data_IF_685274546316
#
_entry.id   IF_685274546316
#
_cell.length_a   1.000
_cell.length_b   1.000
_cell.length_c   1.000
_cell.angle_alpha   90.00
_cell.angle_beta   90.00
_cell.angle_gamma   90.00
#
_symmetry.space_group_name_H-M   'P 1'
#
loop_
_entity.id
_entity.type
_entity.pdbx_description
1 polymer ?
#
# COMPACT_ATOMS: atom_id res chain seq x y z
N UNK A 1 26.47 9.88 3.59
CA UNK A 1 26.87 9.98 1.96
C UNK A 1 25.90 9.36 0.86
N UNK A 2 25.80 8.32 0.92
CA UNK A 2 25.06 7.82 -0.36
C UNK A 2 23.68 8.29 -0.07
N UNK A 3 22.55 7.95 0.95
CA UNK A 3 21.59 8.57 0.74
C UNK A 3 21.15 10.31 0.89
N UNK A 4 22.55 11.14 1.29
CA UNK A 4 21.86 12.45 0.95
C UNK A 4 22.12 12.52 -0.77
N UNK A 5 23.32 12.17 -1.46
CA UNK A 5 23.36 12.32 -2.90
C UNK A 5 22.17 11.78 -3.64
N UNK A 6 22.11 10.61 -2.99
CA UNK A 6 20.23 9.63 -3.58
C UNK A 6 19.12 11.11 -3.52
N UNK A 7 18.59 12.12 -2.23
CA UNK A 7 18.05 12.41 -2.36
C UNK A 7 17.91 13.76 -2.83
N UNK A 8 19.37 14.26 -3.29
CA UNK A 8 19.66 15.43 -3.64
C UNK A 8 19.51 15.14 -5.58
N UNK A 9 19.94 14.22 -5.68
CA UNK A 9 19.79 13.89 -6.81
C UNK A 9 17.81 13.43 -7.48
N UNK A 10 17.49 13.24 -6.55
CA UNK A 10 15.78 13.24 -6.91
C UNK A 10 15.53 14.49 -6.95
N UNK A 11 15.91 15.36 -5.77
CA UNK A 11 15.52 16.94 -5.76
C UNK A 11 15.40 17.31 -7.20
N UNK A 12 17.03 17.43 -7.96
CA UNK A 12 17.21 17.87 -9.00
C UNK A 12 16.54 17.61 -10.38
N UNK A 13 15.81 16.45 -10.01
CA UNK A 13 15.04 15.69 -11.10
C UNK A 13 15.89 15.01 -12.13
N UNK A 14 15.19 14.47 -13.60
CA UNK A 14 16.25 13.62 -14.22
C UNK A 14 15.60 14.31 -15.48
N UNK A 15 16.84 14.39 -16.38
CA UNK A 15 16.69 14.94 -18.22
C UNK A 15 16.73 16.42 -17.78
N UNK A 16 16.23 16.69 -19.16
CA UNK A 16 16.81 18.41 -19.72
C UNK A 16 15.27 19.71 -18.67
N UNK A 17 15.00 18.77 -18.32
CA UNK A 17 13.25 19.31 -17.99
C UNK A 17 13.37 19.06 -16.64
N UNK A 18 14.56 18.58 -15.88
CA UNK A 18 14.63 18.22 -14.44
C UNK A 18 13.24 17.88 -13.83
N UNK A 19 12.65 16.37 -14.89
CA UNK A 19 11.49 15.76 -14.73
C UNK A 19 11.45 14.73 -13.05
N UNK A 20 10.17 15.04 -12.48
CA UNK A 20 10.45 13.70 -11.62
C UNK A 20 10.80 12.36 -11.99
N UNK A 21 11.52 11.80 -11.59
CA UNK A 21 11.78 9.91 -12.04
C UNK A 21 10.81 9.36 -11.48
N UNK A 22 10.35 8.18 -12.16
CA UNK A 22 9.26 7.52 -11.98
C UNK A 22 10.02 6.06 -11.06
N UNK A 23 11.35 5.76 -11.10
CA UNK A 23 11.92 5.10 -10.51
C UNK A 23 13.13 5.16 -10.08
N UNK A 24 13.81 5.24 -8.97
CA UNK A 24 13.42 4.09 -8.03
C UNK A 24 12.39 5.03 -7.16
N UNK A 25 12.01 3.88 -6.55
CA UNK A 25 10.84 4.43 -5.51
C UNK A 25 11.75 4.51 -3.93
N UNK A 26 11.82 6.03 -3.99
CA UNK A 26 12.58 5.70 -2.54
C UNK A 26 11.70 5.74 -1.35
N UNK A 27 12.47 5.25 -0.65
CA UNK A 27 12.14 4.80 0.70
C UNK A 27 12.84 5.39 1.76
N UNK A 28 12.44 6.15 2.80
CA UNK A 28 13.56 6.53 3.89
C UNK A 28 12.77 6.22 5.40
N UNK A 29 13.79 5.59 6.23
CA UNK A 29 13.23 4.86 7.07
C UNK A 29 13.06 5.91 8.18
N UNK A 30 12.40 5.58 9.23
CA UNK A 30 12.01 6.69 9.85
C UNK A 30 12.39 6.32 11.34
N UNK A 31 13.16 6.63 11.88
CA UNK A 31 13.56 5.65 13.66
C UNK A 31 13.69 6.65 14.39
N UNK A 32 13.19 6.67 15.65
CA UNK A 32 13.39 7.45 16.96
C UNK A 32 14.78 7.25 17.55
N UNK A 33 15.17 8.90 18.10
CA UNK A 33 16.82 9.11 17.85
C UNK A 33 17.42 8.83 17.00
N UNK A 34 17.48 8.77 15.70
CA UNK A 34 17.83 8.42 14.36
C UNK A 34 18.45 9.80 13.59
N UNK A 35 16.48 10.27 13.38
CA UNK A 35 16.66 11.03 12.18
C UNK A 35 15.06 11.63 12.33
N UNK A 36 14.27 11.65 13.25
CA UNK A 36 12.95 12.28 13.86
C UNK A 36 12.46 13.39 14.29
N UNK A 37 13.84 14.07 15.01
CA UNK A 37 13.56 15.25 15.82
C UNK A 37 15.15 16.18 15.49
N UNK A 38 14.67 17.22 15.52
CA UNK A 38 15.98 18.25 15.77
C UNK A 38 16.90 17.39 16.87
N UNK A 39 17.94 17.46 16.58
CA UNK A 39 19.32 16.95 17.69
C UNK A 39 19.48 15.91 17.22
N UNK A 40 18.96 15.05 16.51
CA UNK A 40 19.08 13.55 16.22
C UNK A 40 20.14 13.35 14.98
N UNK A 41 20.89 12.50 15.20
CA UNK A 41 22.39 12.46 14.40
C UNK A 41 22.17 12.24 12.86
N UNK A 42 20.96 12.13 12.11
CA UNK A 42 20.75 12.12 10.83
C UNK A 42 19.33 12.88 10.40
N UNK A 43 19.09 13.92 11.64
CA UNK A 43 17.31 15.04 11.30
C UNK A 43 17.56 15.30 10.10
N UNK A 44 18.91 16.23 9.81
CA UNK A 44 19.58 16.99 8.60
C UNK A 44 18.88 16.02 7.58
N UNK A 45 19.14 14.49 7.20
CA UNK A 45 18.57 13.78 5.99
C UNK A 45 17.23 13.62 6.15
N UNK A 46 16.38 13.68 7.36
CA UNK A 46 15.55 14.00 7.33
C UNK A 46 14.42 14.60 6.37
N UNK A 47 15.04 16.20 7.01
CA UNK A 47 14.30 17.37 6.38
C UNK A 47 14.89 17.24 4.81
N UNK A 48 15.89 16.93 4.32
CA UNK A 48 16.11 16.73 3.09
C UNK A 48 14.78 15.82 2.33
N UNK A 49 15.09 14.91 3.26
CA UNK A 49 13.57 13.70 2.54
C UNK A 49 12.37 14.36 2.55
N UNK A 50 12.00 15.36 3.12
CA UNK A 50 10.96 16.12 3.29
C UNK A 50 10.87 17.10 1.98
N UNK A 51 12.22 17.35 2.17
CA UNK A 51 12.27 18.70 0.58
C UNK A 51 11.75 17.92 -0.58
N UNK A 52 12.65 16.78 -0.84
CA UNK A 52 12.31 15.87 -2.02
C UNK A 52 11.05 15.77 -1.84
N UNK A 53 10.30 15.07 -0.82
CA UNK A 53 8.52 14.44 -1.50
C UNK A 53 7.83 15.88 -1.78
N UNK A 54 7.87 16.45 -0.85
CA UNK A 54 7.59 18.13 -1.09
C UNK A 54 7.70 18.36 -2.79
N UNK A 55 8.69 17.92 -2.94
CA UNK A 55 8.96 18.88 -4.98
C UNK A 55 8.41 17.32 -5.84
N UNK A 56 8.75 16.05 -5.05
CA UNK A 56 8.58 14.79 -6.02
C UNK A 56 8.45 13.50 -6.26
N UNK A 57 7.09 13.90 -5.14
CA UNK A 57 6.56 12.63 -4.53
C UNK A 57 6.84 11.51 -3.71
N UNK A 58 8.51 11.49 -3.87
CA UNK A 58 9.53 10.86 -3.09
C UNK A 58 10.35 11.18 -2.38
N UNK A 59 10.93 10.57 -1.07
CA UNK A 59 10.36 9.37 -0.45
C UNK A 59 9.40 9.11 -0.16
N UNK A 60 9.08 7.89 0.03
CA UNK A 60 7.84 7.34 1.44
C UNK A 60 8.55 7.18 2.59
N UNK A 61 7.53 6.97 3.61
CA UNK A 61 8.50 6.81 4.58
C UNK A 61 8.19 5.67 5.48
N UNK A 62 9.36 4.82 6.02
CA UNK A 62 8.94 3.87 6.81
C UNK A 62 9.00 3.65 7.94
N UNK A 63 8.26 3.05 8.69
CA UNK A 63 8.48 3.12 10.38
C UNK A 63 9.08 1.92 10.73
N UNK A 64 10.62 2.07 11.46
CA UNK A 64 11.47 1.29 11.97
C UNK A 64 10.55 1.29 12.97
N UNK A 65 10.43 2.13 13.95
CA UNK A 65 9.72 1.47 15.24
C UNK A 65 7.88 1.08 15.50
N UNK A 66 7.64 0.88 14.35
CA UNK A 66 6.54 0.42 14.21
C UNK A 66 6.24 -0.97 15.11
N UNK A 67 4.68 -1.29 15.78
CA UNK A 67 4.72 -1.78 16.94
C UNK A 67 4.42 -3.77 16.21
N UNK A 68 4.11 -4.14 14.70
CA UNK A 68 4.09 -5.17 14.25
C UNK A 68 5.90 -5.39 13.88
N UNK A 69 7.00 -4.75 14.09
CA UNK A 69 7.85 -4.53 13.65
C UNK A 69 8.98 -5.11 15.33
N UNK A 70 8.42 -5.03 15.98
CA UNK A 70 8.38 -4.97 17.41
C UNK A 70 9.55 -6.44 17.74
N UNK A 71 11.27 -6.24 18.36
CA UNK A 71 11.76 -7.12 18.09
C UNK A 71 13.01 -7.13 16.80
N UNK A 72 12.97 -6.32 16.34
CA UNK A 72 14.25 -5.99 15.64
C UNK A 72 15.74 -5.43 15.99
N UNK A 73 16.85 -6.07 15.72
CA UNK A 73 17.66 -5.59 16.13
C UNK A 73 18.24 -4.25 15.70
N UNK A 74 18.41 -3.35 16.58
CA UNK A 74 18.91 -2.32 16.57
C UNK A 74 20.31 -1.78 15.84
N UNK A 75 21.39 -3.16 16.17
CA UNK A 75 22.50 -3.42 15.73
C UNK A 75 22.43 -4.07 14.07
N UNK A 76 21.64 -4.58 13.72
CA UNK A 76 21.27 -5.06 12.44
C UNK A 76 20.17 -4.84 11.67
N UNK A 77 20.79 -3.78 10.61
CA UNK A 77 19.65 -3.10 9.47
C UNK A 77 18.94 -4.14 8.57
N UNK A 78 19.51 -5.63 8.42
CA UNK A 78 18.52 -6.15 7.56
C UNK A 78 17.07 -6.57 8.15
N UNK A 79 16.78 -6.00 9.94
CA UNK A 79 15.51 -6.53 10.13
C UNK A 79 14.93 -5.70 10.70
N UNK A 80 15.37 -4.47 10.13
CA UNK A 80 14.89 -2.91 9.99
C UNK A 80 13.11 -3.11 9.21
N UNK A 81 12.23 -2.58 9.23
CA UNK A 81 11.34 -2.45 8.80
C UNK A 81 11.42 -2.00 7.34
N UNK A 82 10.96 -2.53 6.63
CA UNK A 82 11.41 -1.26 5.06
C UNK A 82 9.91 -2.27 3.71
N UNK A 83 9.67 -1.69 2.69
CA UNK A 83 8.15 -2.32 1.72
C UNK A 83 9.50 -2.66 0.81
N UNK A 84 9.34 -3.53 -0.40
CA UNK A 84 9.12 -3.72 -1.25
C UNK A 84 8.44 -3.29 -2.12
N UNK A 85 9.22 -2.94 -3.24
CA UNK A 85 8.10 -1.73 -4.60
C UNK A 85 6.86 -1.30 -3.89
N UNK A 86 5.75 -0.90 -3.83
CA UNK A 86 4.89 -0.26 -3.38
C UNK A 86 4.49 -0.07 -2.30
N UNK A 87 4.26 -1.45 -1.41
CA UNK A 87 4.05 -1.66 -0.01
C UNK A 87 4.35 -3.24 0.60
N UNK A 88 4.96 -4.18 -0.37
CA UNK A 88 5.29 -5.27 0.07
C UNK A 88 6.03 -5.70 1.33
N UNK A 89 5.54 -6.39 2.15
CA UNK A 89 6.67 -6.71 3.38
C UNK A 89 7.28 -7.75 3.85
N UNK A 90 7.92 -8.37 4.54
CA UNK A 90 8.21 -9.43 5.10
C UNK A 90 8.28 -9.23 6.57
N UNK A 91 6.92 -10.50 6.94
CA UNK A 91 7.02 -10.25 8.31
C UNK A 91 7.96 -11.49 8.80
N UNK A 92 7.67 -11.89 9.97
CA UNK A 92 8.62 -12.68 10.77
C UNK A 92 8.36 -13.99 9.80
N UNK A 93 9.81 -14.84 9.76
CA UNK A 93 9.56 -16.35 9.07
C UNK A 93 9.68 -17.18 9.89
N UNK A 94 8.98 -18.07 9.93
CA UNK A 94 8.83 -19.47 10.62
C UNK A 94 9.66 -20.16 10.44
N UNK A 95 10.62 -20.05 8.78
CA UNK A 95 11.84 -20.98 8.25
C UNK A 95 13.45 -20.72 8.76
N UNK A 96 13.10 -20.31 9.97
CA UNK A 96 14.66 -19.95 10.50
C UNK A 96 15.32 -18.36 10.00
N UNK A 97 14.65 -17.46 9.40
CA UNK A 97 15.35 -16.35 9.07
C UNK A 97 14.66 -14.92 10.15
N UNK A 98 13.86 -15.81 11.20
CA UNK A 98 12.81 -14.55 11.73
C UNK A 98 12.53 -13.21 11.35
N UNK A 99 12.95 -12.21 11.70
CA UNK A 99 13.42 -11.23 11.91
C UNK A 99 13.85 -10.58 10.72
N UNK A 100 14.89 -11.24 9.97
CA UNK A 100 15.88 -10.92 8.78
C UNK A 100 14.41 -10.64 7.69
N UNK A 101 14.99 -9.36 6.84
CA UNK A 101 14.43 -9.46 5.81
C UNK A 101 14.58 -9.38 4.56
N UNK A 102 16.17 -9.28 4.68
CA UNK A 102 17.10 -9.67 2.91
C UNK A 102 16.88 -10.38 2.37
N UNK A 103 16.80 -11.07 0.94
CA UNK A 103 16.66 -11.83 0.12
C UNK A 103 15.42 -12.84 0.29
N UNK A 104 14.34 -12.21 0.82
CA UNK A 104 13.05 -12.74 1.41
C UNK A 104 12.12 -11.96 -0.10
N UNK A 105 11.24 -12.35 -0.62
CA UNK A 105 10.51 -11.91 -1.35
C UNK A 105 8.67 -12.12 -1.33
N UNK A 106 7.96 -11.67 -1.86
CA UNK A 106 6.16 -12.34 -2.03
C UNK A 106 5.60 -13.12 -3.15
N UNK A 107 5.99 -14.52 -2.32
CA UNK A 107 6.31 -15.55 -3.87
C UNK A 107 4.86 -15.33 -4.75
N UNK A 108 3.42 -14.92 -3.62
CA UNK A 108 2.24 -15.32 -4.86
C UNK A 108 0.99 -15.02 -3.64
N UNK A 109 0.50 -13.14 -4.63
CA UNK A 109 -0.84 -13.06 -4.05
C UNK A 109 -2.06 -13.43 -4.05
N UNK A 110 -3.32 -13.71 -3.07
CA UNK A 110 -4.28 -13.77 -3.85
C UNK A 110 -5.37 -12.34 -2.97
N UNK A 111 -6.37 -11.79 -3.54
CA UNK A 111 -6.85 -11.35 -3.43
C UNK A 111 -8.66 -11.59 -3.50
N UNK A 112 -9.16 -11.50 -2.64
CA UNK A 112 -10.93 -11.41 -2.32
C UNK A 112 -11.72 -10.24 -2.66
N UNK A 113 -12.31 -10.42 -3.01
CA UNK A 113 -13.56 -9.25 -3.51
C UNK A 113 -14.19 -9.40 -2.53
N UNK A 114 -14.19 -8.24 -1.47
CA UNK A 114 -15.37 -8.37 0.06
C UNK A 114 -16.70 -7.36 -0.36
N UNK A 115 -16.97 -6.85 -1.36
CA UNK A 115 -17.72 -6.60 -1.82
C UNK A 115 -19.12 -7.37 -2.68
N UNK A 116 -18.59 -8.32 -3.26
CA UNK A 116 -18.97 -9.43 -3.81
C UNK A 116 -19.66 -10.19 -2.58
N UNK A 117 -18.45 -11.02 -1.55
CA UNK A 117 -18.99 -11.76 -0.70
C UNK A 117 -20.13 -11.21 0.33
N UNK A 118 -20.24 -9.84 0.56
CA UNK A 118 -21.40 -9.23 1.10
C UNK A 118 -22.76 -9.39 0.57
N UNK A 119 -23.03 -9.35 -1.00
CA UNK A 119 -23.79 -9.67 -1.80
C UNK A 119 -23.87 -10.90 -1.97
N UNK A 120 -23.23 -12.02 -1.57
CA UNK A 120 -23.93 -13.32 -1.69
C UNK A 120 -24.36 -13.52 -0.22
N UNK A 121 -24.01 -12.85 0.89
CA UNK A 121 -24.62 -13.29 1.96
C UNK A 121 -25.52 -12.34 2.33
N UNK A 122 -26.35 -10.78 1.78
CA UNK A 122 -27.30 -10.92 1.95
C UNK A 122 -28.24 -11.66 1.57
N UNK A 123 -28.01 -12.06 0.11
CA UNK A 123 -29.10 -12.79 -0.52
C UNK A 123 -29.39 -14.41 0.11
N UNK A 124 -28.24 -14.87 0.84
CA UNK A 124 -28.06 -15.71 1.77
C UNK A 124 -28.85 -15.51 2.91
N UNK A 125 -28.62 -14.57 3.76
CA UNK A 125 -29.66 -13.90 4.57
C UNK A 125 -30.82 -13.84 4.73
N UNK A 126 -31.39 -13.14 3.29
CA UNK A 126 -32.89 -12.99 2.84
C UNK A 126 -33.53 -14.45 2.62
N UNK A 127 -33.08 -15.25 2.40
CA UNK A 127 -33.70 -16.88 1.51
C UNK A 127 -33.36 -17.42 2.44
N UNK A 128 -33.26 -17.50 3.84
CA UNK A 128 -32.67 -18.77 5.36
C UNK A 128 -33.34 -17.76 6.69
N UNK A 129 -33.66 -16.04 6.81
CA UNK A 129 -34.16 -15.52 7.44
C UNK A 129 -33.10 -15.37 8.89
N UNK A 130 -31.63 -15.14 8.51
CA UNK A 130 -30.30 -15.42 8.93
C UNK A 130 -29.83 -14.00 9.11
N UNK A 131 -29.03 -13.81 10.07
CA UNK A 131 -28.44 -12.48 10.13
C UNK A 131 -27.44 -12.15 8.66
N UNK A 132 -27.36 -11.27 8.32
CA UNK A 132 -26.47 -10.95 7.56
C UNK A 132 -24.66 -10.88 7.49
N UNK A 133 -24.39 -10.49 8.71
CA UNK A 133 -23.26 -10.26 8.88
C UNK A 133 -22.43 -11.62 9.79
N UNK A 134 -23.45 -12.69 10.06
CA UNK A 134 -22.47 -13.91 10.15
C UNK A 134 -22.94 -14.64 8.99
N UNK A 135 -23.69 -14.96 8.12
CA UNK A 135 -23.44 -14.93 7.10
C UNK A 135 -22.06 -14.98 6.33
N UNK A 136 -21.92 -13.37 6.45
CA UNK A 136 -20.69 -13.07 5.27
C UNK A 136 -19.40 -13.35 6.47
N UNK A 137 -19.12 -13.50 7.71
CA UNK A 137 -17.74 -13.74 7.95
C UNK A 137 -18.05 -15.47 8.09
N UNK A 138 -19.30 -16.36 7.89
CA UNK A 138 -19.22 -17.83 7.20
C UNK A 138 -18.65 -17.74 5.98
N UNK A 139 -18.72 -17.07 5.26
CA UNK A 139 -18.49 -17.05 3.73
C UNK A 139 -17.13 -16.36 3.60
N UNK A 140 -16.88 -15.62 4.06
CA UNK A 140 -15.27 -14.56 4.06
C UNK A 140 -14.41 -15.92 4.81
N UNK A 141 -15.02 -16.77 5.96
CA UNK A 141 -13.80 -18.15 6.27
C UNK A 141 -13.57 -19.14 5.01
N UNK A 142 -14.83 -19.44 4.69
CA UNK A 142 -14.85 -20.32 3.45
C UNK A 142 -13.73 -20.17 2.17
N UNK A 143 -13.90 -18.22 2.36
CA UNK A 143 -12.86 -17.34 0.92
C UNK A 143 -11.63 -17.74 1.52
N UNK A 144 -11.22 -17.41 2.80
CA UNK A 144 -9.75 -17.72 3.21
C UNK A 144 -8.96 -19.11 2.97
N UNK A 145 -9.96 -20.28 3.38
CA UNK A 145 -9.42 -21.35 3.47
C UNK A 145 -9.25 -21.55 1.68
N UNK A 146 -10.88 -21.31 0.75
CA UNK A 146 -10.08 -21.22 -0.99
C UNK A 146 -8.66 -20.46 -1.47
N UNK A 147 -8.30 -19.08 -0.46
CA UNK A 147 -7.32 -18.23 -1.26
C UNK A 147 -6.03 -18.91 -0.46
N UNK A 148 -6.07 -19.76 1.06
CA UNK A 148 -5.00 -20.51 1.84
C UNK A 148 -4.63 -21.52 0.08
N UNK A 149 -5.62 -22.49 -0.12
CA UNK A 149 -5.62 -23.90 -1.48
C UNK A 149 -4.60 -23.06 -2.12
N UNK A 150 -4.97 -21.95 -3.02
CA UNK A 150 -4.70 -21.36 -3.96
C UNK A 150 -3.28 -21.07 -3.74
N UNK A 151 -2.76 -20.17 -2.56
CA UNK A 151 -1.68 -20.23 -2.53
C UNK A 151 -0.63 -21.27 -2.31
N UNK A 152 -1.12 -21.83 -1.86
CA UNK A 152 0.21 -23.54 -1.60
C UNK A 152 -0.15 -24.13 -2.84
N UNK A 153 -1.33 -24.28 -4.00
CA UNK A 153 -0.88 -24.99 -5.34
C UNK A 153 -0.07 -24.23 -6.08
N UNK A 154 -0.21 -22.73 -6.19
CA UNK A 154 0.56 -21.74 -6.58
C UNK A 154 1.96 -22.09 -6.41
N UNK A 155 2.35 -22.02 -4.92
CA UNK A 155 3.60 -22.00 -4.23
C UNK A 155 4.30 -23.71 -4.81
N UNK A 156 4.04 -24.52 -4.73
CA UNK A 156 4.06 -26.32 -5.19
C UNK A 156 4.77 -26.26 -6.59
N UNK A 157 4.00 -24.96 -7.55
CA UNK A 157 4.11 -25.31 -8.62
C UNK A 157 5.07 -24.44 -9.31
N UNK A 158 5.17 -23.10 -8.68
CA UNK A 158 6.60 -22.31 -8.47
C UNK A 158 7.53 -23.49 -8.23
N UNK A 159 7.74 -24.48 -7.16
CA UNK A 159 8.86 -24.84 -6.60
C UNK A 159 9.23 -25.80 -7.42
N UNK A 160 8.41 -26.51 -8.22
CA UNK A 160 8.40 -27.25 -9.54
C UNK A 160 9.43 -26.85 -10.50
N UNK A 161 9.70 -25.48 -10.70
CA UNK A 161 10.27 -25.49 -11.90
C UNK A 161 11.95 -25.10 -11.34
N UNK A 162 12.57 -25.93 -12.27
CA UNK A 162 13.84 -25.37 -12.30
C UNK A 162 14.43 -23.98 -12.04
N UNK A 163 15.45 -24.42 -11.42
CA UNK A 163 16.80 -23.45 -11.45
C UNK A 163 16.73 -21.95 -11.92
N UNK A 164 16.53 -22.14 -13.43
CA UNK A 164 17.22 -21.15 -14.37
C UNK A 164 16.00 -20.88 -14.71
N UNK A 165 14.70 -21.17 -14.04
CA UNK A 165 13.89 -19.92 -14.81
C UNK A 165 13.72 -18.90 -13.66
N UNK A 166 14.83 -18.52 -12.90
CA UNK A 166 15.22 -17.36 -12.34
C UNK A 166 17.32 -17.40 -11.60
N UNK A 167 17.77 -17.97 -12.19
CA UNK A 167 19.29 -18.22 -12.31
C UNK A 167 19.89 -16.95 -11.86
N UNK A 168 19.20 -16.14 -11.92
CA UNK A 168 20.23 -15.17 -11.63
C UNK A 168 19.91 -14.48 -9.92
N UNK A 169 18.84 -14.91 -9.48
CA UNK A 169 18.27 -14.83 -7.92
C UNK A 169 18.74 -15.76 -6.93
N UNK A 170 19.23 -16.89 -7.89
CA UNK A 170 19.25 -17.90 -6.75
C UNK A 170 20.97 -18.33 -6.91
N UNK A 171 21.62 -18.14 -8.02
CA UNK A 171 23.08 -18.12 -8.30
C UNK A 171 23.63 -16.93 -7.40
N UNK A 172 23.05 -15.52 -7.12
CA UNK A 172 23.58 -14.44 -6.60
C UNK A 172 23.03 -13.87 -5.27
N UNK A 173 21.92 -15.20 -4.53
CA UNK A 173 21.79 -15.15 -3.12
C UNK A 173 20.95 -14.14 -3.40
N UNK A 174 20.23 -13.42 -4.46
CA UNK A 174 18.76 -12.69 -4.04
C UNK A 174 17.76 -13.08 -3.37
N UNK A 175 17.72 -14.11 -3.71
CA UNK A 175 16.54 -14.90 -2.94
C UNK A 175 17.41 -15.79 -1.86
N UNK A 176 17.41 -15.59 -0.73
CA UNK A 176 18.60 -16.35 0.33
C UNK A 176 18.11 -17.63 0.89
N UNK A 177 18.95 -18.19 0.73
CA UNK A 177 18.96 -19.34 2.17
C UNK A 177 18.52 -20.55 -0.03
N UNK A 178 18.77 -20.19 -0.56
CA UNK A 178 19.03 -21.34 -1.60
C UNK A 178 19.93 -22.44 -1.53
N UNK A 179 19.65 -24.06 -1.59
CA UNK A 179 20.38 -24.96 -1.94
C UNK A 179 20.34 -25.85 -2.84
N UNK A 180 21.39 -25.70 -3.57
CA UNK A 180 20.87 -26.65 -5.36
C UNK A 180 20.71 -27.72 -5.02
N UNK A 181 21.23 -28.83 -3.97
CA UNK A 181 20.54 -30.38 -3.74
C UNK A 181 19.05 -29.96 -3.36
N UNK A 182 18.39 -29.29 -2.68
CA UNK A 182 17.11 -29.32 -2.00
C UNK A 182 16.20 -28.61 -3.21
N UNK A 183 16.78 -27.80 -3.87
CA UNK A 183 16.44 -27.10 -5.24
C UNK A 183 15.91 -25.66 -4.53
N UNK A 184 14.80 -24.87 -5.41
CA UNK A 184 14.19 -23.60 -5.58
C UNK A 184 13.21 -23.66 -3.91
N UNK A 185 12.63 -24.37 -3.61
CA UNK A 185 12.47 -24.40 -2.29
C UNK A 185 12.73 -23.85 -1.40
N UNK A 186 14.43 -24.23 -0.96
CA UNK A 186 14.82 -23.92 0.03
C UNK A 186 15.03 -22.47 -0.01
N UNK A 187 15.02 -21.87 -0.78
CA UNK A 187 14.81 -20.27 -0.89
C UNK A 187 13.36 -19.75 -0.39
N UNK A 188 12.36 -20.51 -1.60
CA UNK A 188 11.18 -19.63 -1.69
C UNK A 188 10.52 -20.22 -0.42
N UNK A 189 10.78 -21.13 0.08
CA UNK A 189 10.09 -21.25 2.04
C UNK A 189 10.27 -20.23 2.40
N UNK A 190 11.00 -19.47 2.69
CA UNK A 190 11.22 -18.11 3.09
C UNK A 190 10.50 -17.00 2.37
N UNK A 191 9.65 -16.80 1.71
CA UNK A 191 9.06 -16.03 1.18
C UNK A 191 7.70 -15.89 1.66
N UNK A 192 6.91 -14.89 1.47
CA UNK A 192 5.55 -14.52 1.93
C UNK A 192 4.44 -15.16 0.62
N UNK A 193 3.63 -15.93 0.93
CA UNK A 193 1.97 -15.88 0.56
C UNK A 193 1.01 -14.85 1.04
N UNK A 194 0.91 -14.29 0.39
CA UNK A 194 0.10 -12.79 0.86
C UNK A 194 -1.59 -13.41 0.55
N UNK A 195 -2.49 -13.32 1.49
CA UNK A 195 -4.03 -12.81 1.39
C UNK A 195 -4.40 -11.73 1.20
N UNK A 196 -5.18 -10.71 0.63
CA UNK A 196 -5.41 -10.27 0.12
C UNK A 196 -6.73 -9.39 0.28
N UNK A 197 -7.21 -8.50 -0.03
CA UNK A 197 -8.78 -7.65 0.15
C UNK A 197 -8.83 -6.27 -0.72
N UNK A 198 -9.81 -6.42 -1.12
CA UNK A 198 -10.58 -5.14 -1.82
C UNK A 198 -11.61 -4.43 -1.74
N UNK A 199 -12.07 -3.63 -1.33
CA UNK A 199 -13.66 -3.08 -1.33
C UNK A 199 -14.33 -3.14 0.11
N UNK A 200 -12.91 -3.01 1.46
CA UNK A 200 -13.87 -3.01 2.71
C UNK A 200 -14.67 -2.10 2.90
N UNK A 201 -14.47 -0.60 2.18
CA UNK A 201 -15.47 0.59 2.44
C UNK A 201 -17.04 0.04 1.93
N UNK A 202 -16.85 -0.57 0.50
CA UNK A 202 -18.10 -0.99 0.20
C UNK A 202 -19.18 -1.98 0.67
N UNK A 203 -18.22 -3.08 1.21
CA UNK A 203 -18.79 -3.79 2.05
C UNK A 203 -19.60 -3.71 3.24
N UNK A 204 -18.64 -2.64 4.18
CA UNK A 204 -19.34 -2.41 5.25
C UNK A 204 -20.85 -1.70 4.92
N UNK A 205 -20.53 -0.73 4.07
CA UNK A 205 -21.80 -0.10 3.35
C UNK A 205 -23.08 -0.98 2.89
N UNK A 206 -22.68 -2.24 2.20
CA UNK A 206 -23.48 -3.35 1.66
C UNK A 206 -23.93 -3.93 3.32
N UNK A 207 -23.01 -3.79 4.49
CA UNK A 207 -23.71 -5.33 5.37
C UNK A 207 -24.60 -4.03 6.55
N UNK A 208 -24.25 -2.74 6.70
CA UNK A 208 -24.94 -2.01 7.79
C UNK A 208 -25.16 -0.55 7.55
N UNK A 209 -24.59 -0.25 5.79
CA UNK A 209 -25.27 1.07 5.81
C UNK A 209 -23.98 2.06 6.01
N UNK A 210 -22.93 1.57 6.18
CA UNK A 210 -21.75 2.63 6.85
C UNK A 210 -20.48 2.13 6.46
N UNK A 211 -19.26 3.04 6.34
CA UNK A 211 -18.08 2.37 6.33
C UNK A 211 -17.23 2.69 7.32
N UNK A 212 -15.88 2.14 7.45
CA UNK A 212 -15.14 2.26 8.46
C UNK A 212 -14.61 3.79 9.13
N UNK A 213 -15.59 4.68 8.86
CA UNK A 213 -15.05 6.49 8.94
C UNK A 213 -16.16 6.33 10.41
N UNK A 214 -16.90 5.69 10.74
CA UNK A 214 -18.01 5.36 11.87
C UNK A 214 -17.52 4.75 12.51
N UNK A 215 -17.88 5.10 14.22
CA UNK A 215 -17.83 3.83 15.01
C UNK A 215 -18.05 2.52 15.10
N UNK A 216 -19.55 2.10 14.45
CA UNK A 216 -19.93 1.31 13.87
C UNK A 216 -19.61 0.53 13.24
N UNK A 217 -19.28 1.05 11.67
CA UNK A 217 -18.28 0.39 10.51
C UNK A 217 -16.69 -0.09 11.02
N UNK A 218 -16.03 1.04 11.95
CA UNK A 218 -14.95 0.46 12.40
C UNK A 218 -14.92 -0.78 13.40
N UNK A 219 -15.43 -0.87 13.90
CA UNK A 219 -15.84 -2.25 14.97
C UNK A 219 -16.33 -3.45 14.02
N UNK A 220 -16.93 -3.62 13.11
CA UNK A 220 -17.07 -4.44 12.05
C UNK A 220 -15.97 -4.49 10.94
N UNK A 221 -15.46 -3.48 10.75
CA UNK A 221 -13.87 -3.73 9.95
C UNK A 221 -13.14 -4.29 10.85
N UNK A 222 -12.49 -3.70 12.26
CA UNK A 222 -11.50 -4.79 12.92
C UNK A 222 -12.37 -6.08 12.86
N UNK A 223 -13.46 -6.79 13.01
CA UNK A 223 -13.78 -7.90 13.30
C UNK A 223 -13.60 -8.64 11.88
N UNK A 224 -13.43 -8.02 10.91
CA UNK A 224 -13.30 -8.78 9.55
C UNK A 224 -11.66 -8.97 9.15
N UNK A 225 -10.94 -8.09 9.97
CA UNK A 225 -9.31 -7.94 9.74
C UNK A 225 -8.91 -8.87 10.86
N UNK A 226 -9.62 -9.20 11.93
CA UNK A 226 -9.04 -9.69 13.16
C UNK A 226 -9.18 -11.26 12.40
N UNK A 227 -10.01 -11.92 11.44
CA UNK A 227 -10.35 -13.20 10.62
C UNK A 227 -9.42 -13.41 10.11
N UNK A 228 -8.99 -12.43 8.78
CA UNK A 228 -7.90 -12.47 8.18
C UNK A 228 -6.44 -12.46 9.00
N UNK A 229 -6.51 -11.83 9.86
CA UNK A 229 -4.92 -12.34 10.89
C UNK A 229 -4.49 -13.43 11.60
N UNK A 230 -6.15 -13.82 12.09
CA UNK A 230 -6.22 -15.01 12.62
C UNK A 230 -6.24 -16.39 11.85
N UNK A 231 -6.86 -16.18 10.31
CA UNK A 231 -6.54 -17.49 9.39
C UNK A 231 -5.51 -17.87 8.85
N UNK A 232 -4.59 -16.27 8.72
CA UNK A 232 -3.19 -16.14 8.01
C UNK A 232 -2.23 -16.90 9.08
N UNK A 233 -2.54 -16.38 10.30
CA UNK A 233 -1.95 -17.30 11.53
C UNK A 233 -1.79 -18.74 12.04
N UNK A 234 -3.19 -18.79 11.65
CA UNK A 234 -3.28 -20.51 11.70
C UNK A 234 -2.70 -21.30 10.71
N UNK A 235 -2.99 -21.20 9.07
CA UNK A 235 -2.09 -21.51 7.89
C UNK A 235 -0.68 -21.27 8.49
N UNK A 236 -0.15 -20.16 8.96
CA UNK A 236 0.94 -20.41 8.81
C UNK A 236 1.73 -21.43 9.31
N UNK A 237 1.39 -21.45 10.95
CA UNK A 237 1.41 -22.78 11.96
C UNK A 237 1.44 -23.91 11.33
N UNK A 238 0.15 -24.23 10.60
CA UNK A 238 -0.61 -25.31 10.24
C UNK A 238 0.43 -25.96 8.72
N UNK A 239 0.95 -25.18 8.26
CA UNK A 239 1.61 -25.56 7.15
C UNK A 239 3.19 -25.17 6.52
N UNK A 240 3.36 -24.21 7.71
CA UNK A 240 5.41 -23.71 8.14
C UNK A 240 5.35 -23.20 6.71
N UNK A 241 4.45 -22.38 6.24
CA UNK A 241 4.79 -21.03 5.32
C UNK A 241 4.23 -20.04 5.22
N UNK A 242 4.89 -18.71 5.04
CA UNK A 242 4.70 -17.39 5.56
C UNK A 242 3.75 -16.85 4.94
N UNK A 243 2.04 -17.64 5.60
CA UNK A 243 1.07 -16.55 5.17
C UNK A 243 1.10 -15.26 5.97
N UNK A 244 0.41 -14.15 5.10
CA UNK A 244 0.42 -12.71 5.41
C UNK A 244 -0.87 -12.18 5.21
N UNK A 245 -1.11 -11.32 5.77
CA UNK A 245 -2.12 -10.45 5.09
C UNK A 245 -1.79 -9.15 4.53
N UNK A 246 -2.23 -8.67 3.23
CA UNK A 246 -1.74 -7.96 2.55
C UNK A 246 -2.57 -7.30 1.99
N UNK A 247 -2.32 -5.75 2.32
CA UNK A 247 -3.87 -4.43 2.10
C UNK A 247 -3.30 -4.53 0.15
N UNK A 248 -3.99 -5.65 -0.57
CA UNK A 248 -3.44 -5.19 -1.95
C UNK A 248 -3.46 -3.71 -2.46
N UNK A 249 -2.49 -3.50 -3.12
CA UNK A 249 -2.24 -2.63 -4.24
C UNK A 249 -3.72 -2.42 -5.25
N UNK A 250 -4.31 -3.42 -5.43
CA UNK A 250 -5.40 -3.31 -6.36
C UNK A 250 -5.48 -3.04 -8.18
N UNK A 251 -4.75 -1.68 -7.59
CA UNK A 251 -4.60 -1.47 -9.02
C UNK A 251 -6.11 -1.52 -10.00
N UNK A 252 -5.67 -1.93 -11.35
CA UNK A 252 -6.84 -2.13 -12.48
C UNK A 252 -7.73 -3.52 -11.33
N UNK A 253 -7.54 -4.33 -10.65
CA UNK A 253 -8.38 -4.62 -10.26
C UNK A 253 -9.54 -3.81 -9.54
N UNK A 254 -9.15 -2.58 -8.76
CA UNK A 254 -10.63 -2.31 -8.30
C UNK A 254 -11.74 -1.94 -9.32
N UNK A 255 -11.34 -1.68 -10.86
CA UNK A 255 -12.16 -1.35 -12.09
C UNK A 255 -12.30 -1.96 -12.33
N UNK A 256 -11.79 -3.34 -12.34
CA UNK A 256 -12.44 -4.96 -13.16
C UNK A 256 -13.40 -5.62 -12.06
N UNK A 257 -12.93 -5.72 -10.88
CA UNK A 257 -13.66 -5.98 -9.75
C UNK A 257 -15.57 -5.42 -9.66
N UNK A 258 -15.55 -4.00 -9.87
CA UNK A 258 -16.86 -3.06 -10.14
C UNK A 258 -17.47 -3.55 -11.33
N UNK A 259 -16.75 -3.29 -12.22
CA UNK A 259 -17.13 -3.99 -14.20
C UNK A 259 -18.14 -5.51 -13.67
N UNK A 260 -17.27 -6.23 -13.58
CA UNK A 260 -18.01 -7.39 -12.82
C UNK A 260 -19.64 -7.34 -12.10
N UNK A 261 -19.03 -6.69 -10.69
CA UNK A 261 -19.93 -6.72 -9.99
C UNK A 261 -21.19 -6.08 -10.43
N UNK A 262 -21.34 -4.99 -11.14
CA UNK A 262 -22.44 -4.31 -11.62
C UNK A 262 -23.49 -5.08 -12.67
N UNK A 263 -22.16 -5.87 -13.21
CA UNK A 263 -23.01 -6.93 -14.37
C UNK A 263 -24.19 -8.04 -13.82
N UNK A 264 -23.57 -8.45 -12.77
CA UNK A 264 -24.47 -9.39 -12.03
C UNK A 264 -25.58 -8.62 -10.36
N UNK A 265 -25.10 -7.64 -10.06
CA UNK A 265 -26.24 -7.07 -8.85
C UNK A 265 -26.31 -5.12 -9.58
N UNK A 266 -25.94 -4.81 -10.38
CA UNK A 266 -26.73 -3.51 -10.87
C UNK A 266 -25.59 -2.34 -10.35
N UNK A 267 -26.19 -0.93 -10.70
CA UNK A 267 -25.71 -0.30 -10.75
C UNK A 267 -25.98 0.07 -9.08
N UNK A 268 -25.82 -0.47 -8.09
CA UNK A 268 -25.64 -0.45 -6.30
C UNK A 268 -25.00 0.69 -6.07
N UNK A 269 -23.68 1.13 -6.42
CA UNK A 269 -22.98 1.87 -6.51
C UNK A 269 -22.28 3.25 -7.70
N UNK A 270 -22.55 4.66 -7.54
CA UNK A 270 -22.59 5.09 -8.80
C UNK A 270 -20.95 5.28 -9.40
N UNK A 271 -20.00 4.90 -8.40
CA UNK A 271 -18.43 4.79 -8.85
C UNK A 271 -18.00 3.47 -9.65
N UNK A 272 -17.25 4.06 -10.66
CA UNK A 272 -17.01 2.28 -11.60
C UNK A 272 -15.64 1.60 -11.05
N UNK A 273 -15.53 2.20 -9.47
CA UNK A 273 -13.85 1.25 -9.11
C UNK A 273 -14.62 0.82 -7.29
N UNK A 274 -14.11 0.04 -7.08
CA UNK A 274 -14.01 -0.08 -5.42
C UNK A 274 -12.99 0.49 -4.74
N UNK A 275 -13.52 1.10 -3.55
CA UNK A 275 -12.02 1.44 -2.82
C UNK A 275 -10.66 0.56 -2.61
N UNK A 276 -9.58 1.28 -2.36
CA UNK A 276 -8.60 0.18 -2.78
C UNK A 276 -8.35 -0.78 -0.89
N UNK A 277 -8.43 -1.80 -0.78
CA UNK A 277 -8.11 -2.52 0.66
C UNK A 277 -8.78 -1.73 1.76
N UNK A 278 -7.85 -1.18 3.01
CA UNK A 278 -8.92 -0.80 3.78
C UNK A 278 -9.03 0.82 3.86
N UNK A 279 -8.33 1.32 2.40
CA UNK A 279 -8.20 2.27 3.01
C UNK A 279 -9.99 3.50 3.15
N UNK A 280 -9.84 4.53 4.14
CA UNK A 280 -10.96 5.56 3.82
C UNK A 280 -11.07 5.93 2.36
N UNK A 281 -12.36 5.75 1.90
CA UNK A 281 -12.57 6.57 0.15
C UNK A 281 -11.97 7.46 0.04
N UNK A 282 -11.51 8.03 -0.81
CA UNK A 282 -10.34 8.86 -1.65
C UNK A 282 -11.78 10.43 -1.38
N UNK A 283 -12.51 10.51 -2.09
CA UNK A 283 -13.46 11.45 -1.98
C UNK A 283 -14.30 11.87 -0.69
N UNK A 284 -14.31 11.35 0.54
CA UNK A 284 -14.49 11.40 2.13
C UNK A 284 -13.52 12.99 2.44
N UNK A 285 -14.51 13.93 2.92
CA UNK A 285 -14.23 14.70 3.76
C UNK A 285 -13.63 14.73 4.37
N UNK A 286 -12.60 14.48 5.07
CA UNK A 286 -11.59 14.57 5.97
C UNK A 286 -10.73 14.98 6.11
N UNK A 287 -9.92 15.53 7.40
CA UNK A 287 -8.61 16.05 7.57
C UNK A 287 -8.05 14.65 7.27
N UNK A 288 -5.94 14.94 7.15
CA UNK A 288 -5.24 14.22 7.14
C UNK A 288 -5.31 13.24 8.25
N UNK A 289 -5.41 14.15 9.09
CA UNK A 289 -5.19 13.35 10.76
C UNK A 289 -6.06 12.67 10.86
N UNK A 290 -7.21 12.77 10.70
CA UNK A 290 -8.82 12.09 10.66
C UNK A 290 -7.97 10.96 10.16
N UNK A 291 -7.51 10.98 8.61
CA UNK A 291 -7.58 9.48 7.95
C UNK A 291 -6.83 9.05 8.51
N UNK A 292 -5.53 9.51 9.13
CA UNK A 292 -4.32 8.41 9.42
C UNK A 292 -5.06 7.86 11.03
N UNK A 293 -5.71 8.72 11.64
CA UNK A 293 -6.38 8.13 12.83
C UNK A 293 -7.28 6.89 12.98
N UNK A 294 -8.20 7.31 11.53
CA UNK A 294 -8.84 5.68 11.33
C UNK A 294 -7.92 4.86 10.49
N UNK A 295 -6.91 5.00 9.87
CA UNK A 295 -6.28 4.13 9.27
C UNK A 295 -5.49 3.34 9.84
N UNK A 296 -4.93 4.18 10.85
CA UNK A 296 -4.19 3.46 12.21
C UNK A 296 -4.67 2.17 12.79
N UNK A 297 -6.04 2.09 12.97
CA UNK A 297 -6.86 1.21 13.46
C UNK A 297 -6.87 0.05 12.76
N UNK A 298 -6.51 -0.16 11.65
CA UNK A 298 -6.75 -1.05 10.53
C UNK A 298 -5.37 -1.51 10.34
N UNK A 299 -4.26 -0.72 10.46
CA UNK A 299 -2.95 -1.14 10.15
C UNK A 299 -1.84 -2.48 10.60
N UNK A 300 -2.30 -2.34 11.73
CA UNK A 300 -1.82 -3.67 12.91
C UNK A 300 -2.36 -4.59 12.29
N UNK A 301 -3.42 -5.29 11.54
CA UNK A 301 -3.59 -6.44 11.19
C UNK A 301 -3.32 -6.94 10.30
N UNK A 302 -2.38 -6.38 9.31
CA UNK A 302 -1.18 -6.56 7.69
C UNK A 302 0.20 -6.93 8.74
N UNK A 303 1.23 -8.04 7.48
CA UNK A 303 1.60 -8.97 8.19
C UNK A 303 2.10 -9.18 6.85
N UNK A 304 2.29 -8.64 5.91
CA UNK A 304 2.45 -9.06 4.16
C UNK A 304 2.57 -7.43 3.62
N UNK A 305 2.11 -6.21 4.28
CA UNK A 305 2.31 -5.00 3.59
C UNK A 305 0.91 -4.22 3.41
N UNK A 306 1.00 -2.86 3.86
CA UNK A 306 -0.02 -2.06 4.10
C UNK A 306 0.48 -0.58 3.31
N UNK A 307 0.11 0.67 2.95
CA UNK A 307 0.57 2.03 3.47
C UNK A 307 -0.79 2.55 3.35
N UNK A 308 -0.57 4.23 4.11
CA UNK A 308 -1.31 5.04 4.33
C UNK A 308 -0.93 6.16 3.60
N UNK A 309 -1.85 6.74 2.46
CA UNK A 309 -1.73 8.15 1.81
C UNK A 309 -2.42 9.37 2.23
N UNK A 310 -1.91 10.40 1.97
CA UNK A 310 -2.88 11.65 2.40
C UNK A 310 -2.61 12.20 0.78
N UNK A 311 -3.59 12.78 0.67
CA UNK A 311 -3.28 13.87 -0.48
C UNK A 311 -3.65 15.48 -0.71
N UNK A 312 -2.40 15.84 -0.72
CA UNK A 312 -2.12 17.41 -0.80
C UNK A 312 -2.06 18.09 -2.09
N UNK A 313 -2.21 19.18 -1.71
CA UNK A 313 -2.30 20.19 -2.63
C UNK A 313 -0.84 20.60 -3.19
N UNK A 314 -0.92 21.46 -4.18
CA UNK A 314 0.68 22.32 -4.65
C UNK A 314 0.93 22.92 -3.83
N UNK A 315 0.38 23.87 -2.72
CA UNK A 315 0.87 24.47 -1.63
C UNK A 315 1.64 24.41 -0.72
N UNK A 316 1.50 23.06 -0.65
CA UNK A 316 2.37 22.52 0.71
C UNK A 316 3.65 22.23 -0.13
N UNK A 317 4.15 22.31 -1.07
CA UNK A 317 5.58 22.23 -1.41
C UNK A 317 6.44 23.29 -0.99
N UNK A 318 5.73 24.51 -0.10
CA UNK A 318 6.99 25.30 0.28
C UNK A 318 7.25 24.97 2.05
N UNK A 319 5.78 24.22 2.53
CA UNK A 319 5.59 24.58 4.19
C UNK A 319 6.20 22.77 4.47
N UNK A 320 7.42 22.93 4.63
CA UNK A 320 8.25 21.75 5.10
C UNK A 320 8.12 21.36 6.51
N UNK A 321 7.54 22.24 7.57
CA UNK A 321 7.26 22.17 9.23
C UNK A 321 5.79 21.27 8.93
N UNK A 322 4.78 21.95 8.45
CA UNK A 322 4.09 21.10 8.26
C UNK A 322 3.49 19.38 7.83
N UNK A 323 4.57 19.11 6.57
CA UNK A 323 5.07 17.87 5.65
C UNK A 323 5.69 17.16 7.32
N UNK A 324 6.82 17.85 8.08
CA UNK A 324 7.23 16.94 9.41
C UNK A 324 6.18 16.78 10.37
N UNK A 325 5.41 17.79 10.49
CA UNK A 325 4.48 17.64 11.69
C UNK A 325 3.10 16.28 11.05
N UNK A 326 2.92 16.02 9.74
CA UNK A 326 2.48 15.21 9.38
C UNK A 326 2.62 14.01 9.30
N UNK A 327 3.88 14.02 8.28
CA UNK A 327 4.52 12.62 8.38
C UNK A 327 5.29 12.11 10.52
N UNK A 328 5.45 12.76 11.16
CA UNK A 328 5.90 12.62 12.46
C UNK A 328 4.31 12.27 13.50
N UNK A 329 3.12 12.34 12.82
CA UNK A 329 1.64 12.05 13.43
C UNK A 329 1.70 10.92 12.58
N UNK A 330 1.66 10.84 11.67
CA UNK A 330 1.56 9.13 11.15
C UNK A 330 2.39 7.63 11.82
N UNK A 331 3.62 8.33 12.17
CA UNK A 331 4.63 7.66 12.43
C UNK A 331 4.19 7.06 14.23
N UNK A 332 3.62 8.37 14.57
CA UNK A 332 3.23 8.26 16.29
C UNK A 332 1.90 7.42 16.35
N UNK A 333 1.11 7.56 15.22
CA UNK A 333 0.00 6.72 15.20
C UNK A 333 0.09 4.93 14.79
N UNK A 334 1.46 4.85 14.75
CA UNK A 334 1.89 3.57 14.51
C UNK A 334 1.65 3.07 13.29
N UNK A 335 1.60 3.96 12.09
CA UNK A 335 1.19 3.47 10.93
C UNK A 335 2.88 2.77 10.02
N UNK A 336 2.78 1.58 9.47
CA UNK A 336 4.06 1.29 9.08
C UNK A 336 4.64 1.75 8.20
N UNK A 337 3.98 2.44 7.15
CA UNK A 337 4.42 2.64 6.29
C UNK A 337 3.69 4.22 5.68
N UNK A 338 4.16 5.54 4.80
CA UNK A 338 3.28 6.56 4.79
C UNK A 338 3.75 7.41 3.82
N UNK A 339 3.00 7.68 2.69
CA UNK A 339 3.19 8.08 1.36
C UNK A 339 2.26 9.52 1.28
N UNK A 340 2.69 10.87 1.06
CA UNK A 340 1.98 12.17 0.18
C UNK A 340 2.15 12.45 -0.94
N UNK A 341 0.89 12.41 -1.48
CA UNK A 341 0.79 12.89 -2.80
C UNK A 341 0.60 14.19 -3.07
N UNK A 342 2.01 15.18 -4.13
CA UNK A 342 1.35 15.79 -4.11
C UNK A 342 1.46 15.92 -5.81
N UNK A 343 0.17 16.67 -6.35
CA UNK A 343 0.53 17.13 -7.31
C UNK A 343 1.90 16.85 -8.54
N UNK A 344 2.47 16.79 -9.16
CA UNK A 344 3.33 17.61 -9.71
C UNK A 344 3.45 17.02 -11.61
N UNK A 345 2.78 18.37 -12.00
CA UNK A 345 2.54 18.06 -13.66
C UNK A 345 3.74 19.12 -14.07
N UNK A 346 4.02 18.57 -15.29
CA UNK A 346 5.21 19.55 -16.22
C UNK A 346 4.92 19.20 -17.59
N UNK A 347 5.21 20.42 -17.74
CA UNK A 347 5.21 20.76 -19.66
C UNK A 347 5.69 20.38 -20.02
N UNK A 348 5.79 19.63 -21.46
CA UNK A 348 7.10 19.00 -21.88
C UNK A 348 7.65 20.04 -22.86
N UNK A 349 7.23 21.42 -23.20
CA UNK A 349 7.71 22.07 -23.84
C UNK A 349 8.66 22.99 -23.15
N UNK A 350 8.69 23.91 -22.17
CA UNK A 350 9.32 24.84 -21.41
C UNK A 350 9.85 24.06 -20.52
N UNK A 351 9.22 22.88 -19.61
CA UNK A 351 9.93 22.13 -18.51
C UNK A 351 9.34 22.69 -17.18
N UNK A 352 8.13 23.65 -17.21
CA UNK A 352 7.57 24.26 -15.81
C UNK A 352 6.69 22.89 -15.30
N UNK A 353 7.29 22.78 -14.06
CA UNK A 353 6.69 21.91 -13.22
C UNK A 353 6.40 22.39 -12.14
N UNK A 354 4.99 21.92 -11.49
CA UNK A 354 3.94 22.45 -10.32
C UNK A 354 3.07 21.74 -10.70
N UNK A 355 1.53 22.06 -10.33
CA UNK A 355 0.38 21.85 -9.86
C UNK A 355 -0.25 22.99 -10.92
N UNK A 356 -0.97 22.31 -12.38
CA UNK A 356 -1.46 23.27 -13.08
C UNK A 356 -2.44 22.13 -14.32
N UNK A 357 -3.80 23.01 -14.41
CA UNK A 357 -4.45 21.81 -15.65
C UNK A 357 -3.75 22.05 -16.82
N UNK A 358 -4.60 21.62 -18.15
CA UNK A 358 -4.82 21.63 -19.79
C UNK A 358 -3.51 22.66 -20.07
N UNK A 359 -3.31 23.61 -19.59
CA UNK A 359 -2.28 24.75 -19.95
C UNK A 359 -1.34 24.93 -19.03
N UNK A 360 -0.36 24.93 -19.48
CA UNK A 360 0.90 26.00 -18.90
C UNK A 360 0.86 27.02 -18.38
N UNK A 361 0.76 27.50 -17.14
CA UNK A 361 0.84 29.15 -17.13
C UNK A 361 2.05 29.97 -17.42
N UNK A 362 3.31 29.23 -17.97
CA UNK A 362 4.39 29.84 -18.59
C UNK A 362 4.34 29.90 -20.00
N UNK A 363 4.24 28.84 -20.90
CA UNK A 363 4.04 29.39 -22.20
C UNK A 363 2.85 29.01 -22.70
N UNK A 364 1.78 28.92 -22.41
CA UNK A 364 0.68 28.52 -22.97
C UNK A 364 0.21 27.43 -23.58
N UNK A 365 1.10 26.79 -23.45
CA UNK A 365 1.06 25.10 -23.76
C UNK A 365 -0.24 24.17 -23.50
N UNK A 366 -0.55 23.29 -24.15
CA UNK A 366 -1.12 22.17 -23.94
C UNK A 366 -0.30 20.71 -23.56
N UNK A 367 0.76 20.67 -24.25
CA UNK A 367 1.75 19.84 -24.34
C UNK A 367 2.14 19.02 -22.98
N UNK A 368 1.13 18.84 -21.46
CA UNK A 368 1.09 18.80 -20.56
C UNK A 368 1.44 17.10 -20.01
N UNK A 369 2.61 17.04 -18.86
CA UNK A 369 2.67 15.73 -18.45
C UNK A 369 2.01 15.62 -17.16
N UNK A 370 1.00 14.79 -16.50
CA UNK A 370 -0.32 14.94 -15.65
C UNK A 370 0.50 13.64 -14.56
N UNK A 371 1.46 14.06 -13.86
CA UNK A 371 2.30 12.58 -12.90
C UNK A 371 1.37 12.73 -11.75
N UNK A 372 0.31 11.71 -11.23
CA UNK A 372 -0.59 11.43 -10.44
C UNK A 372 0.41 9.95 -9.55
N UNK A 373 0.28 10.08 -8.43
CA UNK A 373 0.54 8.85 -7.96
C UNK A 373 -1.66 8.09 -7.60
N UNK A 374 -1.28 6.70 -8.22
CA UNK A 374 -2.28 6.25 -7.69
C UNK A 374 -2.62 4.44 -7.35
N UNK A 375 -2.47 4.64 -5.89
CA UNK A 375 -2.24 3.32 -5.32
C UNK A 375 -1.14 2.52 -6.01
N UNK A 376 0.10 2.46 -6.05
CA UNK A 376 1.32 2.22 -5.83
C UNK A 376 1.91 2.41 -7.40
N UNK A 377 1.10 3.44 -8.54
CA UNK A 377 1.65 2.74 -9.59
C UNK A 377 2.18 4.69 -10.36
N UNK A 378 3.12 4.63 -10.47
CA UNK A 378 3.53 6.18 -10.62
C UNK A 378 4.18 5.45 -12.58
N UNK A 379 3.24 7.18 -13.23
CA UNK A 379 3.34 6.69 -14.91
C UNK A 379 3.58 7.85 -15.43
N UNK A 380 3.83 8.07 -16.21
CA UNK A 380 4.10 8.99 -16.97
C UNK A 380 2.97 10.31 -17.30
N UNK A 381 1.91 9.72 -17.30
CA UNK A 381 0.82 10.51 -17.78
C UNK A 381 -0.47 9.67 -16.95
N UNK A 382 -1.45 10.01 -15.83
CA UNK A 382 -2.16 8.92 -15.19
C UNK A 382 -3.47 9.00 -16.75
N UNK A 383 -3.55 9.79 -16.98
CA UNK A 383 -5.02 10.29 -18.14
C UNK A 383 -4.64 9.41 -19.36
N UNK A 384 -3.54 8.31 -19.24
CA UNK A 384 -3.33 8.02 -20.91
C UNK A 384 -2.71 6.26 -20.49
N UNK A 385 -2.24 6.36 -19.22
CA UNK A 385 -1.86 5.26 -18.41
C UNK A 385 -2.53 4.60 -17.94
N UNK A 386 -3.56 4.71 -17.33
CA UNK A 386 -4.04 4.12 -16.51
C UNK A 386 -5.50 4.03 -17.00
N UNK A 387 -6.57 2.90 -16.64
CA UNK A 387 -7.78 2.48 -17.03
C UNK A 387 -8.75 3.59 -16.61
N UNK A 388 -10.35 3.36 -17.19
CA UNK A 388 -11.25 4.44 -16.74
C UNK A 388 -11.37 4.56 -15.16
N UNK A 389 -11.84 3.74 -14.50
CA UNK A 389 -11.69 3.52 -13.23
C UNK A 389 -10.67 4.45 -12.56
N UNK A 390 -9.44 3.73 -12.44
CA UNK A 390 -8.27 4.75 -11.92
C UNK A 390 -8.42 5.79 -12.58
N UNK A 391 -8.22 6.52 -13.60
CA UNK A 391 -8.59 7.95 -14.00
C UNK A 391 -9.88 8.82 -13.11
N UNK A 392 -10.93 7.75 -13.27
CA UNK A 392 -11.61 8.23 -11.98
C UNK A 392 -11.83 8.72 -10.98
N UNK A 393 -10.53 7.33 -9.71
CA UNK A 393 -10.22 7.76 -8.40
C UNK A 393 -9.48 8.96 -8.61
N UNK A 394 -8.74 9.13 -9.41
CA UNK A 394 -8.06 9.78 -9.32
C UNK A 394 -8.24 11.73 -9.43
N UNK A 395 -9.65 11.35 -10.16
CA UNK A 395 -10.70 13.09 -10.45
C UNK A 395 -11.61 12.82 -9.07
N UNK A 396 -11.59 11.86 -8.33
CA UNK A 396 -12.64 11.83 -7.22
C UNK A 396 -11.89 12.33 -5.78
N UNK A 397 -10.35 12.64 -6.24
CA UNK A 397 -9.85 12.61 -4.55
C UNK A 397 -10.17 13.88 -4.29
N UNK A 398 -10.65 13.63 -2.67
CA UNK A 398 -10.76 14.58 -2.00
C UNK A 398 -9.19 15.60 -1.19
N UNK A 399 -8.83 16.88 -1.74
CA UNK A 399 -7.65 17.35 -0.87
C UNK A 399 -7.72 17.22 0.58
N UNK A 400 -6.98 16.84 1.00
CA UNK A 400 -6.84 16.86 2.70
C UNK A 400 -6.13 18.05 3.12
N UNK A 401 -5.61 18.93 2.40
CA UNK A 401 -5.20 19.89 3.10
C UNK A 401 -6.03 20.83 3.21
N UNK A 402 -6.97 21.17 2.23
CA UNK A 402 -8.34 22.19 2.53
C UNK A 402 -8.95 22.24 3.37
N UNK A 403 -8.39 21.04 4.72
CA UNK A 403 -8.93 21.24 5.80
C UNK A 403 -8.18 20.78 6.75
N UNK A 404 -6.83 21.63 6.45
CA UNK A 404 -5.56 21.97 7.51
C UNK A 404 -5.99 23.36 7.89
N UNK A 405 -6.03 23.48 9.39
CA UNK A 405 -5.44 25.11 10.06
C UNK A 405 -4.37 24.99 10.10
N UNK A 406 -3.97 26.31 8.95
CA UNK A 406 -2.42 26.75 8.79
C UNK A 406 -2.23 27.43 10.18
#
# INVERSE_FOLDING_TARGET
MVTKALLEGCIKGVGKFHKTSIFPCGIFQCMKGVNRKPGDPNYDLYRLALESTSKRLYPNYANVDWSGNAGYDPDDPRTYFSTMGCRTANGWDINGFGQLKDGRGNIAPVTIILPTLAMMAKEEAEENGTDIIDCFMLLLDKKLHEAKDQLIERFEYICSQPMESAKFMYENNTMAGYVPEEGIRSALKHGTLAVGQLGLAETLEILIGENQTTEKGMELAKRIEQMFKDRCRLFKETYKLNFGVYYTPAENLCYTAMTKFKKVYGDIFERDYFTNSIHVPVWEQISPFDKIDIESQLTGYSSAGCITYVELDGGMSNNLDALETLVNYAMDKDIPYFAINIPNDTCNDCGFTGEFNDVCPVCGSHNINHLRRVTGYLTGDYKTAFNWGKQKETEDRFRHSSLMEV
#
